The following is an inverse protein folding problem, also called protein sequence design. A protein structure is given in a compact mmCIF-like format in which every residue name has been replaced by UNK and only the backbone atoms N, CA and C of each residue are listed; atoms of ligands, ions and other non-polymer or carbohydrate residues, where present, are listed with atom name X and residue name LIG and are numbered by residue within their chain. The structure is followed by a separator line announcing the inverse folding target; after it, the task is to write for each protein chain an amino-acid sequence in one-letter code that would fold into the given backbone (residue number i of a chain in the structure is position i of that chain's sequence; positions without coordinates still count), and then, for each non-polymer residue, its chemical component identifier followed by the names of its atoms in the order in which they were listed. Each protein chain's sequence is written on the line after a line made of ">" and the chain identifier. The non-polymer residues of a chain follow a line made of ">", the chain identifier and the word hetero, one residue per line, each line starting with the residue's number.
data_IF_667193415891
#
_entry.id   IF_667193415891
#
_cell.length_a   1.000
_cell.length_b   1.000
_cell.length_c   1.000
_cell.angle_alpha   90.00
_cell.angle_beta   90.00
_cell.angle_gamma   90.00
#
_symmetry.space_group_name_H-M   'P 1'
#
loop_
_entity.id
_entity.type
_entity.pdbx_description
1 polymer ?
#
# COMPACT_ATOMS: atom_id res chain seq x y z
N UNK A 1 20.03 29.16 -16.27
CA UNK A 1 19.33 28.58 -15.72
C UNK A 1 19.49 28.07 -14.16
N UNK A 2 18.83 28.80 -13.04
CA UNK A 2 19.17 28.67 -11.40
C UNK A 2 18.94 27.19 -11.55
N UNK A 3 19.59 26.49 -10.63
CA UNK A 3 19.79 25.13 -10.03
C UNK A 3 18.26 24.41 -10.04
N UNK A 4 17.35 23.43 -10.47
CA UNK A 4 16.51 23.07 -9.99
C UNK A 4 16.13 22.78 -8.63
N UNK A 5 14.93 22.38 -8.00
CA UNK A 5 14.48 21.93 -7.20
C UNK A 5 14.91 20.96 -6.68
N UNK A 6 15.39 20.22 -7.40
CA UNK A 6 16.17 18.57 -7.14
C UNK A 6 17.39 18.59 -6.18
N UNK A 7 18.37 19.96 -5.75
CA UNK A 7 19.07 20.30 -4.97
C UNK A 7 18.52 20.12 -3.26
N UNK A 8 17.30 20.33 -3.46
CA UNK A 8 16.60 20.89 -2.19
C UNK A 8 15.83 19.47 -1.64
N UNK A 9 15.65 18.82 -2.54
CA UNK A 9 14.65 17.31 -2.44
C UNK A 9 15.43 16.31 -2.59
N UNK A 10 16.95 16.55 -2.74
CA UNK A 10 18.00 15.20 -2.85
C UNK A 10 18.72 15.70 -1.40
N UNK A 11 19.44 14.66 -0.98
CA UNK A 11 20.41 14.17 -0.48
C UNK A 11 20.16 14.78 1.27
N UNK A 12 21.13 15.57 1.98
CA UNK A 12 20.83 15.12 3.75
C UNK A 12 19.51 16.01 4.36
N UNK A 13 18.99 17.31 3.44
CA UNK A 13 18.08 17.86 3.87
C UNK A 13 16.52 17.59 3.11
N UNK A 14 16.66 16.57 2.39
CA UNK A 14 15.57 15.90 1.36
C UNK A 14 14.40 15.69 2.54
N UNK A 15 14.79 15.03 3.36
CA UNK A 15 13.37 14.43 4.08
C UNK A 15 12.81 15.94 5.21
N UNK A 16 14.02 16.67 5.58
CA UNK A 16 13.23 18.33 5.97
C UNK A 16 12.55 18.69 5.47
N UNK A 17 12.74 18.73 4.50
CA UNK A 17 12.55 20.06 3.02
C UNK A 17 11.12 19.32 2.78
N UNK A 18 11.22 18.13 2.59
CA UNK A 18 9.88 17.59 2.03
C UNK A 18 8.90 17.38 3.44
N UNK A 19 9.03 16.99 4.51
CA UNK A 19 8.23 17.46 6.02
C UNK A 19 7.44 19.05 5.97
N UNK A 20 8.88 19.56 5.51
CA UNK A 20 8.37 21.20 5.33
C UNK A 20 7.22 21.73 4.80
N UNK A 21 7.64 21.24 3.59
CA UNK A 21 6.52 21.47 2.51
C UNK A 21 4.91 20.47 2.54
N UNK A 22 4.85 19.22 3.10
CA UNK A 22 3.78 18.84 3.76
C UNK A 22 2.98 19.54 4.77
N UNK A 23 4.16 19.81 5.12
CA UNK A 23 3.45 21.33 6.77
C UNK A 23 2.97 22.36 5.81
N UNK A 24 3.36 23.03 4.97
CA UNK A 24 3.13 24.41 4.52
C UNK A 24 4.23 25.34 4.83
N UNK A 25 5.36 24.73 5.93
CA UNK A 25 6.30 25.39 6.19
C UNK A 25 7.54 25.77 5.23
N UNK A 26 7.79 25.25 4.06
CA UNK A 26 8.76 25.41 3.16
C UNK A 26 8.84 26.16 2.10
N UNK A 27 9.43 27.35 2.55
CA UNK A 27 9.77 28.49 1.57
C UNK A 27 10.80 28.42 0.75
N UNK A 28 10.61 28.68 -0.78
CA UNK A 28 11.03 28.16 -1.90
C UNK A 28 11.88 29.73 -2.56
N UNK A 29 12.98 30.18 -2.58
CA UNK A 29 13.37 31.50 -2.99
C UNK A 29 13.44 31.28 -4.81
N UNK A 30 12.41 31.88 -5.17
CA UNK A 30 11.60 31.56 -6.78
C UNK A 30 11.05 32.61 -6.83
N UNK A 31 11.32 33.14 -7.99
CA UNK A 31 10.23 34.20 -8.85
C UNK A 31 9.32 33.45 -9.78
N UNK A 32 9.02 32.05 -9.92
CA UNK A 32 8.47 30.91 -10.98
C UNK A 32 7.15 31.03 -9.92
N UNK A 33 5.94 31.74 -10.75
CA UNK A 33 4.45 31.56 -9.67
C UNK A 33 4.06 30.55 -9.89
N UNK A 34 4.22 29.61 -10.96
CA UNK A 34 3.70 28.19 -11.10
C UNK A 34 4.44 27.41 -10.40
N UNK A 35 5.82 27.36 -10.42
CA UNK A 35 6.50 26.23 -9.29
C UNK A 35 6.08 27.58 -7.49
N UNK A 36 5.66 28.18 -7.07
CA UNK A 36 5.29 28.20 -6.14
C UNK A 36 3.91 27.79 -5.86
N UNK A 37 2.74 27.34 -6.70
CA UNK A 37 1.57 27.39 -6.92
C UNK A 37 1.30 26.05 -6.49
N UNK A 38 2.29 25.05 -7.32
CA UNK A 38 2.35 23.84 -7.01
C UNK A 38 2.62 22.91 -5.66
N UNK A 39 4.09 23.71 -5.40
CA UNK A 39 4.26 23.47 -3.95
C UNK A 39 2.99 23.83 -2.75
N UNK A 40 2.11 24.82 -2.94
CA UNK A 40 1.63 25.31 -2.38
C UNK A 40 0.23 23.96 -2.47
N UNK A 41 -0.20 23.51 -3.80
CA UNK A 41 -0.78 21.96 -3.42
C UNK A 41 -0.47 20.71 -3.16
N UNK A 42 0.76 21.09 -3.25
CA UNK A 42 1.60 19.51 -2.59
C UNK A 42 1.38 19.50 -1.15
N UNK A 43 1.08 20.40 -0.18
CA UNK A 43 0.80 20.51 1.35
C UNK A 43 -0.58 19.81 1.97
N UNK A 44 -0.07 18.32 2.56
CA UNK A 44 -1.05 17.90 3.27
C UNK A 44 -2.19 18.42 3.41
N UNK A 45 -3.44 17.98 3.27
CA UNK A 45 -5.03 18.42 2.93
C UNK A 45 -5.26 18.44 4.83
N UNK A 46 -5.86 19.63 5.52
CA UNK A 46 -6.36 19.34 6.47
C UNK A 46 -7.39 18.60 7.20
N UNK A 47 -7.59 18.10 8.18
CA UNK A 47 -8.34 17.08 8.79
C UNK A 47 -7.91 15.19 8.56
N UNK A 48 -6.08 15.11 8.05
CA UNK A 48 -6.06 13.82 7.62
C UNK A 48 -5.34 13.59 9.35
N UNK A 49 -5.47 12.73 9.55
CA UNK A 49 -4.79 12.46 11.12
C UNK A 49 -3.82 11.19 10.54
N UNK A 50 -3.07 11.20 11.12
CA UNK A 50 -1.81 10.13 10.66
C UNK A 50 -1.92 9.23 12.04
N UNK A 51 -3.20 7.82 11.34
CA UNK A 51 -3.01 6.61 12.04
C UNK A 51 -2.14 5.95 11.85
N UNK A 52 -1.55 5.14 12.87
CA UNK A 52 -0.63 4.24 13.04
C UNK A 52 -0.63 3.14 12.20
N UNK A 53 0.06 2.91 11.26
CA UNK A 53 0.20 1.64 10.56
C UNK A 53 0.35 0.35 11.04
N UNK A 54 -0.42 0.23 12.22
CA UNK A 54 0.15 -1.12 13.18
C UNK A 54 -0.69 -1.75 13.18
N UNK A 55 -0.27 -3.41 12.87
CA UNK A 55 -1.53 -4.30 12.47
C UNK A 55 -1.38 -5.22 14.30
N UNK A 56 -2.63 -5.02 14.60
CA UNK A 56 -2.58 -5.55 16.04
C UNK A 56 -3.17 -7.61 15.81
N UNK A 57 -3.14 -8.15 16.89
CA UNK A 57 -3.09 -9.70 17.17
C UNK A 57 -4.82 -9.70 16.80
N UNK A 58 -5.02 -9.01 17.53
CA UNK A 58 -7.21 -8.93 17.60
C UNK A 58 -7.54 -8.53 15.91
N UNK A 59 -6.93 -7.91 15.58
CA UNK A 59 -7.35 -6.95 14.34
C UNK A 59 -6.62 -8.63 13.29
N UNK A 60 -5.48 -8.97 13.20
CA UNK A 60 -5.11 -9.89 11.95
C UNK A 60 -5.99 -10.93 12.49
N UNK A 61 -6.25 -11.70 14.03
CA UNK A 61 -7.40 -13.20 13.67
C UNK A 61 -8.06 -12.66 12.79
N UNK A 62 -9.44 -11.46 13.54
CA UNK A 62 -10.57 -11.02 13.15
C UNK A 62 -10.81 -10.75 11.65
N UNK A 63 -9.88 -10.47 10.93
CA UNK A 63 -9.66 -10.16 9.60
C UNK A 63 -9.96 -10.97 8.96
N UNK A 64 -8.63 -12.19 9.49
CA UNK A 64 -8.66 -13.79 8.45
C UNK A 64 -9.87 -14.17 8.87
N UNK A 65 -10.39 -14.44 9.78
CA UNK A 65 -11.68 -14.96 9.91
C UNK A 65 -12.64 -14.45 8.93
N UNK A 66 -12.92 -13.65 8.63
CA UNK A 66 -14.18 -13.06 7.71
C UNK A 66 -13.51 -13.39 6.05
N UNK A 67 -11.89 -13.96 5.77
CA UNK A 67 -11.59 -13.69 4.07
C UNK A 67 -12.50 -15.07 4.02
N UNK A 68 -12.47 -14.74 2.87
CA UNK A 68 -12.81 -16.36 1.58
C UNK A 68 -12.25 -16.95 1.57
N UNK A 69 -12.56 -18.15 1.59
CA UNK A 69 -11.06 -19.15 1.24
C UNK A 69 -10.91 -19.57 -0.07
N UNK A 70 -12.34 -19.89 -0.96
CA UNK A 70 -12.37 -20.05 -2.16
C UNK A 70 -11.78 -18.89 -3.47
N UNK A 71 -10.98 -18.20 -2.63
CA UNK A 71 -10.21 -16.85 -3.19
C UNK A 71 -9.29 -17.07 -4.20
N UNK A 72 -8.61 -16.96 -5.47
CA UNK A 72 -8.00 -17.30 -6.04
C UNK A 72 -6.11 -16.23 -5.91
N UNK A 73 -5.34 -17.37 -5.49
CA UNK A 73 -4.33 -16.39 -5.38
C UNK A 73 -3.28 -16.93 -5.85
N UNK A 74 -1.88 -16.10 -5.90
CA UNK A 74 -1.06 -16.83 -6.42
C UNK A 74 -0.27 -18.09 -6.15
N UNK A 75 0.06 -19.15 -6.95
CA UNK A 75 0.28 -20.70 -6.63
C UNK A 75 1.44 -20.87 -5.63
N UNK A 76 2.17 -20.16 -5.32
CA UNK A 76 3.67 -20.01 -4.19
C UNK A 76 3.33 -19.76 -2.95
N UNK A 77 2.05 -18.81 -2.69
CA UNK A 77 2.08 -18.34 -1.79
C UNK A 77 1.03 -19.19 -0.71
N UNK A 78 0.77 -18.66 0.00
CA UNK A 78 -0.21 -19.32 1.71
C UNK A 78 -1.59 -18.09 1.39
N UNK A 79 -2.50 -19.69 1.14
CA UNK A 79 -3.70 -19.46 0.68
C UNK A 79 -4.25 -18.96 2.26
N UNK A 80 -5.83 -18.27 2.28
CA UNK A 80 -6.58 -17.06 3.40
C UNK A 80 -6.71 -18.89 3.89
N UNK A 81 -6.90 -19.81 3.63
CA UNK A 81 -7.33 -20.82 4.80
C UNK A 81 -6.35 -21.37 5.87
N UNK A 82 -5.01 -21.34 5.69
CA UNK A 82 -3.91 -21.39 6.03
C UNK A 82 -3.51 -20.08 7.15
N UNK A 83 -3.75 -18.99 6.88
CA UNK A 83 -3.87 -17.86 7.91
C UNK A 83 -5.11 -18.12 8.80
N UNK A 84 -6.46 -18.33 8.01
CA UNK A 84 -7.48 -18.41 8.86
C UNK A 84 -7.51 -19.82 10.19
N UNK A 85 -6.50 -21.29 9.88
CA UNK A 85 -6.58 -21.78 10.79
C UNK A 85 -5.46 -21.49 11.28
N UNK A 86 -4.67 -20.66 11.01
CA UNK A 86 -3.49 -20.22 12.23
C UNK A 86 -3.93 -19.51 12.90
N UNK A 87 -5.01 -18.87 12.94
CA UNK A 87 -5.10 -18.25 14.15
C UNK A 87 -6.08 -18.66 15.36
N UNK A 88 -6.20 -19.64 15.08
CA UNK A 88 -6.48 -20.55 15.93
C UNK A 88 -5.26 -20.57 17.41
N UNK A 89 -4.11 -21.21 16.78
CA UNK A 89 -2.99 -21.23 17.78
C UNK A 89 -2.54 -19.69 17.30
N UNK A 90 -2.56 -19.10 19.07
CA UNK A 90 -1.57 -17.63 19.23
C UNK A 90 -0.18 -17.79 18.64
N UNK A 91 0.42 -18.65 18.88
CA UNK A 91 1.84 -18.72 18.77
C UNK A 91 2.02 -18.24 16.83
N UNK A 92 1.36 -19.31 15.82
CA UNK A 92 0.90 -18.42 14.47
C UNK A 92 0.59 -17.28 14.10
N UNK A 93 -0.62 -17.10 14.84
CA UNK A 93 -0.70 -15.73 14.59
C UNK A 93 -0.10 -14.68 14.94
N UNK A 94 0.75 -14.69 16.25
CA UNK A 94 2.04 -13.77 16.51
C UNK A 94 2.40 -13.73 15.05
N UNK A 95 3.07 -15.30 14.81
CA UNK A 95 4.19 -15.08 13.61
C UNK A 95 3.55 -13.78 12.44
N UNK A 96 2.53 -14.27 11.95
CA UNK A 96 1.73 -13.96 10.76
C UNK A 96 1.05 -12.57 11.08
N UNK A 97 1.21 -12.28 12.25
CA UNK A 97 1.22 -10.69 12.86
C UNK A 97 1.91 -9.81 12.40
N UNK A 98 3.24 -10.22 12.94
CA UNK A 98 4.49 -9.68 12.95
C UNK A 98 5.25 -10.12 11.24
N UNK A 99 4.53 -10.77 10.12
CA UNK A 99 4.79 -10.72 9.15
C UNK A 99 4.33 -9.71 8.00
N UNK A 100 2.94 -9.43 8.76
CA UNK A 100 1.97 -8.60 8.02
C UNK A 100 2.76 -7.46 8.57
N UNK A 101 3.29 -7.10 9.52
CA UNK A 101 3.46 -5.56 10.12
C UNK A 101 4.89 -5.18 9.57
N UNK A 102 5.66 -5.75 8.78
CA UNK A 102 6.97 -5.36 8.33
C UNK A 102 7.23 -4.01 7.25
N UNK A 103 6.40 -4.63 6.37
CA UNK A 103 5.76 -3.31 5.49
C UNK A 103 5.62 -2.07 6.06
N UNK A 104 4.64 -1.83 7.17
CA UNK A 104 4.25 -0.89 7.83
C UNK A 104 5.62 0.07 8.34
N UNK A 105 6.44 -1.07 9.26
CA UNK A 105 7.97 -0.56 10.13
C UNK A 105 8.94 -0.46 9.09
N UNK A 106 9.06 -0.70 8.30
CA UNK A 106 10.63 -1.06 7.40
C UNK A 106 9.95 -0.08 6.51
N UNK A 107 9.12 0.35 5.60
CA UNK A 107 8.83 0.05 4.11
C UNK A 107 9.07 -0.85 3.10
N UNK A 108 9.41 -1.68 3.29
CA UNK A 108 10.14 -2.97 2.59
C UNK A 108 8.96 -3.97 2.50
N UNK A 109 8.72 -4.27 1.25
CA UNK A 109 7.81 -5.44 1.35
C UNK A 109 8.54 -6.95 0.94
N UNK A 110 7.49 -7.96 1.62
CA UNK A 110 8.79 -9.50 1.77
C UNK A 110 8.30 -9.62 0.20
N UNK A 111 9.75 -10.45 0.07
CA UNK A 111 10.43 -10.72 -1.85
C UNK A 111 8.98 -11.50 -2.07
N UNK A 112 8.12 -12.54 -1.60
CA UNK A 112 6.91 -13.63 -1.53
C UNK A 112 5.70 -12.56 -2.56
N UNK A 113 5.52 -11.36 -1.45
CA UNK A 113 5.12 -10.72 -1.95
C UNK A 113 4.84 -9.70 -3.57
N UNK A 114 6.31 -9.92 -3.66
CA UNK A 114 6.29 -9.49 -5.28
C UNK A 114 5.93 -10.19 -6.19
N UNK A 115 5.42 -11.75 -6.07
CA UNK A 115 5.18 -12.58 -7.26
C UNK A 115 3.97 -12.11 -7.22
N UNK A 116 3.63 -11.75 -8.79
CA UNK A 116 1.84 -11.24 -9.07
C UNK A 116 2.29 -12.76 -10.51
N UNK A 117 0.78 -13.28 -10.55
CA UNK A 117 0.33 -14.09 -11.23
C UNK A 117 -1.09 -13.26 -12.68
N UNK A 118 -0.56 -12.81 -13.35
CA UNK A 118 -1.65 -12.52 -14.38
C UNK A 118 -1.79 -13.92 -15.49
N UNK A 119 -3.71 -13.44 -15.13
CA UNK A 119 -4.48 -14.86 -15.15
C UNK A 119 -5.92 -14.10 -16.46
N UNK A 120 -5.91 -14.47 -17.84
CA UNK A 120 -6.19 -13.86 -19.15
C UNK A 120 -7.35 -14.48 -18.16
N UNK A 121 -8.90 -14.31 -18.51
CA UNK A 121 -10.03 -14.24 -18.45
C UNK A 121 -11.10 -13.98 -19.79
N UNK A 122 -11.58 -14.39 -20.15
CA UNK A 122 -12.89 -14.00 -21.31
C UNK A 122 -13.59 -12.82 -20.78
N UNK A 123 -13.94 -11.91 -21.27
CA UNK A 123 -14.64 -11.21 -21.62
C UNK A 123 -16.16 -11.31 -21.60
N UNK A 124 -16.71 -12.32 -22.22
CA UNK A 124 -17.91 -13.14 -22.74
C UNK A 124 -17.36 -14.21 -22.96
N UNK A 125 -18.06 -15.36 -22.82
CA UNK A 125 -17.92 -16.98 -22.57
C UNK A 125 -17.76 -17.32 -24.30
N UNK A 126 -17.09 -18.28 -24.31
CA UNK A 126 -16.16 -18.64 -26.01
C UNK A 126 -15.65 -17.82 -26.53
N UNK A 127 -15.45 -16.07 -26.16
CA UNK A 127 -14.55 -15.33 -27.00
C UNK A 127 -12.69 -15.28 -26.51
N UNK A 128 -12.07 -15.81 -27.03
CA UNK A 128 -10.90 -16.11 -26.35
C UNK A 128 -9.71 -15.16 -27.71
N UNK A 129 -10.19 -14.27 -28.27
CA UNK A 129 -9.81 -13.09 -28.59
C UNK A 129 -8.86 -12.22 -27.62
N UNK A 130 -7.42 -11.67 -27.89
CA UNK A 130 -6.93 -10.84 -26.76
C UNK A 130 -7.77 -9.69 -26.78
N UNK A 131 -8.32 -8.70 -27.17
CA UNK A 131 -9.00 -7.62 -27.02
C UNK A 131 -10.18 -7.88 -26.22
N UNK A 132 -10.94 -9.08 -26.48
CA UNK A 132 -11.78 -9.75 -25.73
C UNK A 132 -11.77 -10.64 -24.51
N UNK A 133 -10.55 -10.56 -23.92
CA UNK A 133 -9.64 -10.50 -22.70
C UNK A 133 -9.65 -9.96 -21.69
N UNK A 134 -10.06 -9.94 -20.33
CA UNK A 134 -9.32 -9.28 -19.24
C UNK A 134 -8.36 -9.73 -18.68
N UNK A 135 -7.34 -8.84 -18.27
CA UNK A 135 -6.03 -9.80 -17.38
C UNK A 135 -6.59 -9.52 -15.69
N UNK A 136 -6.60 -10.36 -14.76
CA UNK A 136 -7.04 -10.55 -13.61
C UNK A 136 -5.38 -10.82 -12.98
N UNK A 137 -4.56 -9.79 -11.86
CA UNK A 137 -3.98 -10.33 -11.72
C UNK A 137 -4.10 -10.64 -10.02
N UNK A 138 -3.47 -11.94 -9.83
CA UNK A 138 -3.35 -12.57 -8.40
C UNK A 138 -2.28 -12.56 -8.24
N UNK A 139 -2.30 -12.36 -6.87
CA UNK A 139 -1.10 -11.49 -5.61
C UNK A 139 -1.14 -13.13 -4.43
N UNK A 140 -0.13 -12.93 -3.93
CA UNK A 140 -0.30 -13.24 -2.23
C UNK A 140 -0.84 -12.96 -1.84
N UNK A 141 -1.47 -13.65 -0.70
CA UNK A 141 -2.78 -13.40 0.20
C UNK A 141 -2.65 -12.00 1.03
N UNK A 142 -1.47 -11.97 1.43
CA UNK A 142 -1.26 -11.00 2.65
C UNK A 142 -1.09 -9.39 1.72
N UNK A 143 -0.82 -9.52 0.91
CA UNK A 143 -0.78 -7.60 0.19
C UNK A 143 -1.77 -6.97 0.12
N UNK A 144 -2.98 -7.88 -0.74
CA UNK A 144 -4.45 -6.99 -0.63
C UNK A 144 -5.01 -7.15 0.76
N UNK A 145 -4.64 -7.79 1.60
CA UNK A 145 -4.63 -7.69 3.11
C UNK A 145 -4.21 -6.27 3.92
N UNK A 146 -3.16 -6.24 4.15
CA UNK A 146 -2.19 -5.09 3.92
C UNK A 146 -2.74 -3.76 3.56
N UNK A 147 -3.12 -3.78 1.89
CA UNK A 147 -3.51 -2.91 1.17
C UNK A 147 -5.21 -2.14 2.05
N UNK A 148 -5.87 -3.29 2.31
CA UNK A 148 -7.30 -2.99 2.95
C UNK A 148 -6.82 -2.34 4.41
N UNK A 149 -5.56 -2.24 4.80
CA UNK A 149 -5.79 -1.84 5.99
C UNK A 149 -5.21 -0.15 5.78
N UNK A 150 -4.65 -0.45 4.67
CA UNK A 150 -3.83 1.61 4.14
C UNK A 150 -4.98 2.12 3.39
N UNK A 151 -6.02 1.79 3.04
CA UNK A 151 -7.03 2.05 2.22
C UNK A 151 -8.20 3.65 2.76
N UNK A 152 -8.26 2.96 4.01
CA UNK A 152 -9.57 3.68 4.86
C UNK A 152 -8.67 5.34 5.37
N UNK A 153 -7.34 5.21 5.51
CA UNK A 153 -6.63 6.38 5.28
C UNK A 153 -6.73 7.54 3.63
N UNK A 154 -6.96 7.02 2.88
CA UNK A 154 -7.51 7.70 1.60
C UNK A 154 -8.50 7.92 1.50
N UNK A 155 -9.78 7.30 2.16
CA UNK A 155 -11.51 7.20 1.65
C UNK A 155 -11.95 8.35 2.63
N UNK A 156 -11.09 8.71 4.15
CA UNK A 156 -11.65 10.20 4.56
C UNK A 156 -12.12 11.65 3.65
N UNK A 157 -11.67 11.44 2.57
CA UNK A 157 -11.64 12.71 1.47
C UNK A 157 -12.42 12.17 0.39
N UNK A 158 -13.68 12.64 0.68
CA UNK A 158 -15.12 12.72 -0.47
C UNK A 158 -15.69 13.31 -0.15
#
# INVERSE_FOLDING_TARGET
>A
MTEPLYSNFNGPNAKGNSQALLRGLYEVETADPYLVSFLDHCRRPEGLEDQPLEVDLEDHVSFWRKMVEHKGLEPHSLHNGHFKAGGASNLLACCDTIFRSIPFATGFVPAQWCHLLNFAIEKKPGEIWVDLMRTIQMMNSELPASNKRVGPMQSSTT
#
